data_IF_639376642977
#
_entry.id   IF_639376642977
#
_cell.length_a   1.000
_cell.length_b   1.000
_cell.length_c   1.000
_cell.angle_alpha   90.00
_cell.angle_beta   90.00
_cell.angle_gamma   90.00
#
_symmetry.space_group_name_H-M   'P 1'
#
loop_
_entity.id
_entity.type
_entity.pdbx_description
1 polymer ?
#
# COMPACT_ATOMS: atom_id res chain seq x y z
N UNK A 1 -8.97 29.69 -1.47
CA UNK A 1 -9.71 30.38 -3.20
C UNK A 1 -10.63 31.57 -2.52
N UNK A 2 -10.56 32.85 -3.32
CA UNK A 2 -11.62 34.03 -2.80
C UNK A 2 -12.89 33.55 -3.12
N UNK A 3 -13.86 34.09 -2.59
CA UNK A 3 -15.32 33.78 -2.59
C UNK A 3 -15.77 33.82 -4.07
N UNK A 4 -16.79 32.98 -4.47
CA UNK A 4 -17.15 32.61 -5.54
C UNK A 4 -16.53 31.65 -6.94
N UNK A 5 -14.97 31.57 -6.53
CA UNK A 5 -14.63 30.65 -7.12
C UNK A 5 -14.79 29.48 -7.40
N UNK A 6 -14.92 29.17 -8.75
CA UNK A 6 -16.06 27.62 -8.93
C UNK A 6 -14.72 26.39 -8.59
N UNK A 7 -15.22 25.55 -7.48
CA UNK A 7 -14.43 24.19 -7.32
C UNK A 7 -13.83 23.47 -8.26
N UNK A 8 -14.18 23.07 -9.54
CA UNK A 8 -13.69 22.21 -10.18
C UNK A 8 -12.36 23.16 -11.38
N UNK A 9 -12.60 24.61 -11.21
CA UNK A 9 -11.60 25.24 -11.87
C UNK A 9 -10.37 25.54 -10.98
N UNK A 10 -10.60 25.39 -9.39
CA UNK A 10 -9.33 26.01 -8.64
C UNK A 10 -8.77 24.18 -8.38
N UNK A 11 -9.30 22.91 -8.65
CA UNK A 11 -8.27 21.74 -8.30
C UNK A 11 -8.00 21.66 -9.49
N UNK A 12 -8.35 21.93 -10.78
CA UNK A 12 -7.65 21.99 -12.00
C UNK A 12 -6.27 22.70 -11.94
N UNK A 13 -6.65 23.72 -11.44
CA UNK A 13 -5.58 25.34 -10.99
C UNK A 13 -4.41 24.47 -10.13
N UNK A 14 -4.39 23.61 -9.29
CA UNK A 14 -3.96 23.11 -8.57
C UNK A 14 -3.02 22.29 -8.96
N UNK A 15 -4.07 21.29 -9.70
CA UNK A 15 -3.11 19.88 -10.65
C UNK A 15 -2.07 20.88 -11.60
N UNK A 16 -2.06 21.92 -12.25
CA UNK A 16 -1.03 22.40 -13.11
C UNK A 16 0.21 22.90 -12.36
N UNK A 17 0.11 23.55 -11.32
CA UNK A 17 1.08 23.85 -10.27
C UNK A 17 1.72 22.69 -9.66
N UNK A 18 1.12 21.59 -9.36
CA UNK A 18 1.64 20.38 -8.60
C UNK A 18 2.33 19.40 -9.87
N UNK A 19 2.15 19.19 -10.92
CA UNK A 19 2.82 19.05 -12.25
C UNK A 19 4.01 19.45 -12.27
N UNK A 20 3.93 20.95 -12.35
CA UNK A 20 5.10 22.10 -12.30
C UNK A 20 6.20 21.16 -11.22
N UNK A 21 5.63 21.30 -10.24
CA UNK A 21 6.51 21.60 -8.85
C UNK A 21 7.15 20.33 -8.17
N UNK A 22 6.65 19.12 -9.48
CA UNK A 22 6.65 17.48 -9.18
C UNK A 22 8.60 17.21 -8.95
N UNK A 23 9.46 17.74 -9.99
CA UNK A 23 10.70 17.39 -10.46
C UNK A 23 11.45 18.12 -9.23
N UNK A 24 11.38 18.94 -8.53
CA UNK A 24 11.38 19.69 -7.08
C UNK A 24 11.51 19.27 -5.42
N UNK A 25 10.43 18.00 -5.89
CA UNK A 25 10.47 17.08 -4.80
C UNK A 25 11.79 15.91 -4.73
N UNK A 26 11.10 15.30 -3.40
CA UNK A 26 12.52 14.54 -3.00
C UNK A 26 11.90 12.96 -3.76
N UNK A 27 13.17 12.34 -3.84
CA UNK A 27 12.61 11.20 -5.00
C UNK A 27 11.67 10.07 -3.87
N UNK A 28 11.32 10.24 -2.87
CA UNK A 28 10.50 9.82 -2.21
C UNK A 28 8.32 10.55 -1.83
N UNK A 29 8.82 11.78 -1.77
CA UNK A 29 7.40 12.21 -1.76
C UNK A 29 6.72 12.27 -3.14
N UNK A 30 5.39 11.79 -3.13
CA UNK A 30 4.20 11.69 -3.70
C UNK A 30 3.43 12.44 -3.56
N UNK A 31 3.35 14.01 -4.10
CA UNK A 31 2.38 14.62 -3.92
C UNK A 31 0.81 13.77 -4.62
N UNK A 32 -0.70 14.16 -4.04
CA UNK A 32 -2.08 13.80 -4.15
C UNK A 32 -2.60 15.28 -4.35
N UNK A 33 -3.55 14.96 -5.05
CA UNK A 33 -4.90 15.84 -4.45
C UNK A 33 -6.13 15.39 -3.92
N UNK A 34 -6.01 15.77 -2.94
CA UNK A 34 -7.10 15.89 -1.83
C UNK A 34 -8.22 15.50 -2.51
N UNK A 35 -9.55 14.91 -1.35
CA UNK A 35 -10.74 14.53 -1.92
C UNK A 35 -11.91 15.96 -2.77
N UNK A 36 -12.41 15.43 -3.53
CA UNK A 36 -13.79 16.70 -3.53
C UNK A 36 -14.53 16.86 -2.52
N UNK A 37 -14.23 16.70 -1.25
CA UNK A 37 -14.81 17.58 -0.13
C UNK A 37 -14.07 18.36 1.02
N UNK A 38 -14.50 18.67 2.00
CA UNK A 38 -14.40 19.41 2.78
C UNK A 38 -14.53 18.57 4.44
N UNK A 39 -13.60 19.33 5.76
CA UNK A 39 -14.02 18.72 6.79
C UNK A 39 -15.93 18.58 7.11
N UNK A 40 -16.60 19.85 6.67
CA UNK A 40 -17.92 19.90 6.96
C UNK A 40 -18.68 18.57 6.13
N UNK A 41 -17.96 17.60 5.06
CA UNK A 41 -18.51 16.82 4.55
C UNK A 41 -18.30 15.24 4.88
N UNK A 42 -17.98 15.64 7.10
CA UNK A 42 -17.88 14.27 7.53
C UNK A 42 -19.50 13.72 8.32
N UNK A 43 -20.33 13.15 6.77
CA UNK A 43 -21.89 13.01 7.65
C UNK A 43 -22.16 11.81 8.27
N UNK A 44 -21.35 10.84 8.00
CA UNK A 44 -21.63 9.61 8.59
C UNK A 44 -20.55 9.02 9.28
N UNK A 45 -19.99 8.53 10.65
CA UNK A 45 -19.34 7.83 11.19
C UNK A 45 -19.35 6.32 11.61
N UNK A 46 -19.06 5.62 12.00
CA UNK A 46 -19.40 4.41 12.85
C UNK A 46 -17.73 3.68 13.40
N UNK A 47 -18.07 2.61 13.85
CA UNK A 47 -16.95 1.46 14.63
C UNK A 47 -17.47 0.47 14.02
N UNK A 48 -16.23 -0.26 13.78
CA UNK A 48 -16.03 -1.87 13.72
C UNK A 48 -16.19 -2.26 15.68
N UNK A 49 -16.83 -3.23 15.62
CA UNK A 49 -16.44 -3.91 17.07
C UNK A 49 -16.55 -5.18 16.70
N UNK A 50 -15.87 -6.31 17.16
CA UNK A 50 -16.37 -7.67 17.47
C UNK A 50 -16.55 -7.67 19.21
N UNK A 51 -17.25 -7.87 19.53
CA UNK A 51 -17.69 -8.82 20.97
C UNK A 51 -17.70 -9.97 21.13
N UNK A 52 -17.74 -10.94 20.37
CA UNK A 52 -16.77 -12.57 20.35
C UNK A 52 -15.25 -12.32 20.82
N UNK A 53 -14.80 -11.63 20.40
CA UNK A 53 -13.37 -11.97 20.54
C UNK A 53 -12.58 -12.61 18.86
N UNK A 54 -13.31 -12.77 17.97
CA UNK A 54 -13.12 -13.69 17.03
C UNK A 54 -12.22 -12.65 15.73
N UNK A 55 -12.02 -11.26 15.75
CA UNK A 55 -11.41 -10.40 15.04
C UNK A 55 -10.74 -9.14 16.13
N UNK A 56 -9.19 -9.20 15.91
CA UNK A 56 -8.74 -8.58 15.82
C UNK A 56 -8.68 -6.73 15.51
N UNK A 57 -7.96 -6.26 16.08
CA UNK A 57 -8.11 -4.59 15.81
C UNK A 57 -7.65 -4.32 14.11
N UNK A 58 -6.52 -5.31 13.90
CA UNK A 58 -6.08 -5.23 12.48
C UNK A 58 -7.00 -5.90 11.46
N UNK A 59 -7.78 -6.92 11.92
CA UNK A 59 -8.11 -7.79 10.94
C UNK A 59 -9.80 -6.91 11.00
N UNK A 60 -10.08 -6.34 11.70
CA UNK A 60 -10.63 -5.12 11.75
C UNK A 60 -10.81 -3.86 10.35
N UNK A 61 -9.59 -3.51 11.12
CA UNK A 61 -9.03 -2.60 9.90
C UNK A 61 -8.74 -3.07 8.26
N UNK A 62 -8.25 -4.26 8.49
CA UNK A 62 -8.35 -4.51 6.97
C UNK A 62 -9.84 -4.94 6.59
N UNK A 63 -10.70 -5.11 7.57
CA UNK A 63 -11.82 -5.12 6.58
C UNK A 63 -12.44 -3.69 6.10
N UNK A 64 -12.27 -2.83 7.20
CA UNK A 64 -12.49 -1.61 7.04
C UNK A 64 -11.94 -1.08 5.49
N UNK A 65 -10.35 -1.41 5.39
CA UNK A 65 -9.96 -1.10 4.11
C UNK A 65 -9.76 -1.52 2.97
N UNK A 66 -10.29 -2.60 2.83
CA UNK A 66 -9.97 -3.98 1.92
C UNK A 66 -11.84 -4.48 1.49
N UNK A 67 -12.76 -4.20 1.89
CA UNK A 67 -14.33 -4.67 1.74
C UNK A 67 -15.03 -3.05 1.95
N UNK A 68 -14.97 -2.56 3.07
CA UNK A 68 -16.09 -1.44 3.86
C UNK A 68 -15.83 -0.24 2.64
N UNK A 69 -14.79 0.16 2.67
CA UNK A 69 -14.20 1.37 1.92
C UNK A 69 -14.61 1.17 0.42
N UNK A 70 -14.93 0.35 -0.41
CA UNK A 70 -14.88 0.03 -1.69
C UNK A 70 -16.64 -0.02 -1.72
N UNK A 71 -16.97 -0.64 -0.91
CA UNK A 71 -18.61 -0.65 -1.35
C UNK A 71 -19.60 0.43 -0.79
N UNK A 72 -19.11 1.34 0.53
CA UNK A 72 -19.17 2.79 0.46
C UNK A 72 -18.44 3.72 -0.59
N UNK A 73 -17.80 3.44 -1.22
CA UNK A 73 -17.29 4.54 -2.41
C UNK A 73 -18.26 4.09 -3.41
N UNK A 74 -18.94 3.39 -3.80
CA UNK A 74 -19.62 3.05 -4.71
C UNK A 74 -21.13 4.10 -4.73
N UNK A 75 -21.41 4.57 -3.71
CA UNK A 75 -22.76 5.12 -2.89
C UNK A 75 -22.29 6.83 -3.40
N UNK A 76 -23.70 7.28 -4.42
CA UNK A 76 -23.84 8.22 -5.21
C UNK A 76 -23.86 9.40 -4.37
N UNK A 77 -22.93 10.48 -4.60
CA UNK A 77 -22.41 11.94 -4.23
C UNK A 77 -21.34 11.41 -2.72
N UNK A 78 -20.82 10.10 -2.93
CA UNK A 78 -19.77 9.82 -1.77
C UNK A 78 -18.49 10.01 -2.21
N UNK A 79 -17.79 11.59 -1.56
CA UNK A 79 -16.23 11.96 -2.11
C UNK A 79 -15.47 10.97 -1.31
N UNK A 80 -15.40 10.72 -0.33
CA UNK A 80 -14.73 9.56 0.56
C UNK A 80 -15.03 8.83 1.11
N UNK A 81 -14.83 7.37 1.37
CA UNK A 81 -14.83 6.46 2.85
C UNK A 81 -13.25 6.54 3.26
N UNK A 82 -12.80 7.54 4.80
CA UNK A 82 -11.71 7.31 5.64
C UNK A 82 -11.68 6.60 6.35
N UNK A 83 -10.76 6.02 6.42
CA UNK A 83 -10.59 4.82 8.07
C UNK A 83 -9.92 5.98 8.85
N UNK A 84 -10.30 5.17 10.24
CA UNK A 84 -10.12 6.02 11.43
C UNK A 84 -9.53 5.55 12.45
N UNK A 85 -8.50 5.39 13.36
CA UNK A 85 -8.20 4.29 14.14
C UNK A 85 -7.92 2.89 13.38
N UNK A 86 -7.67 1.97 14.20
CA UNK A 86 -7.60 0.55 14.16
C UNK A 86 -5.36 0.58 13.77
N UNK A 87 -5.31 -0.65 13.28
CA UNK A 87 -4.04 -1.29 13.43
C UNK A 87 -3.64 -1.65 11.66
N UNK A 88 -2.69 -0.96 11.28
CA UNK A 88 -2.62 -1.62 9.62
C UNK A 88 -1.55 -2.92 10.22
N UNK A 89 -1.99 -3.96 10.00
CA UNK A 89 -0.83 -5.02 9.77
C UNK A 89 0.00 -4.79 9.22
N UNK A 90 1.32 -5.43 9.81
CA UNK A 90 2.48 -5.17 8.59
C UNK A 90 3.77 -5.96 9.33
N UNK A 91 4.92 -6.83 8.56
CA UNK A 91 5.57 -7.46 8.54
C UNK A 91 6.79 -6.62 9.11
N UNK A 92 7.07 -6.82 10.88
CA UNK A 92 8.30 -6.32 11.23
C UNK A 92 9.13 -7.29 11.29
N UNK A 93 10.18 -7.17 10.58
CA UNK A 93 11.81 -7.77 10.35
C UNK A 93 12.74 -7.56 11.51
N UNK A 94 12.48 -7.27 12.57
CA UNK A 94 13.29 -7.16 13.78
C UNK A 94 15.03 -7.98 13.59
N UNK A 95 15.63 -7.02 13.59
CA UNK A 95 17.42 -7.14 13.39
C UNK A 95 18.01 -7.17 14.78
N UNK A 96 18.45 -8.67 14.69
CA UNK A 96 19.47 -8.78 15.97
C UNK A 96 20.95 -8.66 15.95
N UNK A 97 21.34 -7.18 16.28
CA UNK A 97 22.82 -7.10 15.71
C UNK A 97 24.22 -8.13 16.15
N UNK A 98 24.12 -8.64 16.84
CA UNK A 98 24.49 -9.50 17.31
C UNK A 98 25.27 -11.06 16.37
N UNK A 99 23.75 -11.05 15.78
CA UNK A 99 23.33 -12.09 14.32
C UNK A 99 24.44 -11.55 12.97
N UNK A 100 24.16 -10.25 12.95
CA UNK A 100 24.18 -9.77 12.46
C UNK A 100 25.95 -9.45 11.90
N UNK A 101 27.02 -9.05 12.84
CA UNK A 101 28.37 -9.18 13.21
C UNK A 101 28.24 -10.33 13.30
N UNK A 102 28.36 -11.92 13.47
CA UNK A 102 28.75 -12.97 13.67
C UNK A 102 28.71 -13.65 12.50
N UNK A 103 27.41 -13.29 11.77
CA UNK A 103 27.48 -13.42 10.50
C UNK A 103 27.85 -12.96 9.19
N UNK A 104 28.70 -11.48 9.79
CA UNK A 104 29.42 -10.31 9.18
C UNK A 104 28.50 -10.47 7.99
N UNK A 105 27.13 -10.08 8.04
CA UNK A 105 25.94 -9.32 7.09
C UNK A 105 25.79 -8.05 7.56
N UNK A 106 25.73 -6.91 6.48
CA UNK A 106 25.87 -5.69 6.99
C UNK A 106 24.34 -5.84 6.87
N UNK A 107 23.56 -5.02 7.69
CA UNK A 107 22.04 -4.34 7.73
C UNK A 107 21.57 -3.88 6.16
N UNK A 108 22.34 -3.12 5.40
CA UNK A 108 21.67 -3.25 4.01
C UNK A 108 21.54 -4.20 3.29
N UNK A 109 22.56 -5.49 3.74
CA UNK A 109 22.01 -6.40 2.77
C UNK A 109 21.10 -7.62 2.87
N UNK A 110 20.31 -7.40 4.38
CA UNK A 110 19.22 -7.64 4.35
C UNK A 110 17.84 -6.71 4.15
N UNK A 111 18.06 -5.34 3.59
CA UNK A 111 16.74 -4.92 3.57
C UNK A 111 17.07 -5.22 1.73
N UNK A 112 18.02 -4.85 1.18
CA UNK A 112 18.07 -5.69 -0.27
C UNK A 112 17.70 -7.01 -0.74
N UNK A 113 18.41 -7.60 0.10
CA UNK A 113 17.37 -9.27 -0.19
C UNK A 113 16.35 -9.26 0.22
N UNK A 114 15.47 -8.63 1.05
CA UNK A 114 14.05 -8.79 1.26
C UNK A 114 13.13 -7.87 -0.05
N UNK A 115 14.14 -6.61 -0.33
CA UNK A 115 13.38 -6.13 -1.81
C UNK A 115 12.96 -6.91 -2.96
N UNK A 116 14.83 -7.91 -2.86
CA UNK A 116 14.57 -8.54 -4.21
C UNK A 116 13.54 -10.12 -4.23
N UNK A 117 13.56 -10.49 -2.90
CA UNK A 117 12.76 -12.03 -2.82
C UNK A 117 11.46 -11.14 -2.44
N UNK A 118 10.96 -10.06 -2.85
CA UNK A 118 9.29 -9.63 -3.07
C UNK A 118 8.64 -9.39 -4.26
N UNK A 119 8.86 -9.92 -5.23
CA UNK A 119 8.56 -9.49 -6.88
C UNK A 119 8.15 -10.35 -7.56
N UNK A 120 7.08 -9.90 -8.67
CA UNK A 120 6.51 -11.38 -9.40
C UNK A 120 7.45 -11.02 -10.99
N UNK A 121 7.53 -11.88 -11.74
CA UNK A 121 8.01 -11.90 -12.94
C UNK A 121 7.26 -12.24 -13.98
N UNK A 122 6.93 -12.06 -15.23
CA UNK A 122 7.01 -12.44 -16.31
C UNK A 122 7.47 -12.76 -17.61
N UNK A 123 7.74 -13.87 -18.59
CA UNK A 123 8.56 -14.74 -18.64
C UNK A 123 8.16 -14.90 -20.28
N UNK A 124 6.88 -14.02 -20.66
CA UNK A 124 6.32 -13.61 -22.09
C UNK A 124 5.50 -15.10 -22.13
N UNK A 125 4.99 -15.34 -23.48
CA UNK A 125 4.43 -16.32 -23.71
C UNK A 125 5.24 -17.91 -24.75
N UNK A 126 4.77 -18.94 -24.14
CA UNK A 126 4.75 -19.92 -25.04
C UNK A 126 4.24 -20.60 -25.94
N UNK A 127 4.41 -20.49 -27.18
CA UNK A 127 3.16 -20.88 -27.98
C UNK A 127 3.27 -22.89 -28.33
N UNK A 128 2.30 -23.50 -28.28
CA UNK A 128 2.08 -24.66 -28.14
C UNK A 128 0.84 -25.32 -28.85
N UNK A 129 0.92 -25.86 -29.76
CA UNK A 129 -0.28 -26.61 -30.35
C UNK A 129 -1.35 -25.66 -30.69
N UNK A 130 -1.37 -24.07 -30.98
CA UNK A 130 -1.92 -23.79 -31.50
C UNK A 130 -2.58 -23.06 -30.45
N UNK A 131 -2.38 -22.58 -28.99
CA UNK A 131 -2.50 -22.70 -27.67
C UNK A 131 -1.06 -21.11 -27.32
N UNK A 132 -1.53 -20.24 -26.80
CA UNK A 132 -0.33 -19.37 -25.89
C UNK A 132 -0.42 -19.77 -24.29
N UNK A 133 0.74 -20.22 -23.75
CA UNK A 133 0.90 -20.38 -22.05
C UNK A 133 1.54 -19.19 -21.68
N UNK A 134 0.76 -17.84 -20.95
CA UNK A 134 1.84 -17.33 -20.53
C UNK A 134 2.52 -17.83 -19.32
N UNK A 135 3.73 -17.49 -19.20
CA UNK A 135 4.99 -18.06 -18.09
C UNK A 135 4.72 -16.85 -16.87
N UNK A 136 4.97 -17.52 -15.99
CA UNK A 136 5.19 -16.43 -15.00
C UNK A 136 5.37 -17.19 -13.37
N UNK A 137 6.73 -16.18 -12.87
CA UNK A 137 7.35 -16.53 -11.97
C UNK A 137 6.85 -15.58 -10.67
N UNK A 138 6.42 -16.40 -9.79
CA UNK A 138 5.68 -15.79 -8.49
C UNK A 138 7.02 -15.61 -7.41
N UNK A 139 6.85 -14.56 -6.81
CA UNK A 139 7.96 -14.57 -6.05
C UNK A 139 7.46 -13.21 -4.69
N UNK A 140 6.33 -13.21 -4.37
CA UNK A 140 5.27 -12.80 -3.60
C UNK A 140 5.08 -13.09 -2.06
N UNK A 141 5.91 -12.41 -0.89
CA UNK A 141 5.92 -13.06 0.06
C UNK A 141 4.48 -13.21 1.20
N UNK A 142 4.08 -13.95 1.43
CA UNK A 142 2.09 -14.27 2.14
C UNK A 142 2.51 -14.72 3.81
N UNK A 143 3.60 -15.92 3.68
CA UNK A 143 3.83 -16.30 4.87
C UNK A 143 5.04 -15.68 6.09
N UNK A 144 5.23 -15.67 6.89
CA UNK A 144 6.19 -15.68 7.80
C UNK A 144 7.67 -16.87 7.23
N UNK A 145 7.53 -17.71 7.13
CA UNK A 145 8.39 -18.83 6.56
C UNK A 145 8.59 -18.10 5.41
N UNK A 146 8.31 -17.43 4.13
CA UNK A 146 8.79 -16.50 3.33
C UNK A 146 9.90 -15.93 3.40
N UNK A 147 9.50 -14.70 4.38
CA UNK A 147 10.65 -13.81 4.84
C UNK A 147 11.70 -14.73 5.69
N UNK A 148 11.19 -15.89 6.76
CA UNK A 148 13.02 -16.56 7.03
C UNK A 148 13.59 -17.29 6.37
N UNK A 149 13.14 -17.38 4.89
CA UNK A 149 13.95 -18.25 3.71
C UNK A 149 14.72 -17.66 3.28
N UNK A 150 14.54 -16.24 2.96
CA UNK A 150 15.04 -15.20 1.97
C UNK A 150 16.30 -15.73 2.22
N UNK A 151 17.60 -15.69 1.30
CA UNK A 151 18.57 -15.88 1.03
C UNK A 151 19.53 -14.50 1.78
N UNK A 152 20.34 -14.47 2.81
CA UNK A 152 21.01 -13.49 3.16
C UNK A 152 22.66 -13.69 2.70
N UNK A 153 23.12 -14.54 2.24
CA UNK A 153 24.43 -15.00 1.59
C UNK A 153 24.66 -16.31 0.76
N UNK A 154 25.18 -16.49 -0.26
CA UNK A 154 25.32 -17.90 -0.46
C UNK A 154 27.00 -18.20 -0.23
N UNK A 155 27.35 -19.28 0.94
CA UNK A 155 28.16 -20.11 0.95
C UNK A 155 28.23 -21.27 0.14
#
# INVERSE_FOLDING_TARGET
>A
FEDGTAPYWARSRVLEYLNQVQSRLPAAAKPALGPDATGVGWIYQYALVDRSGSMDAGQLRALQDWFLKYELKTVPNVAEVASVGGMVRQYQVLLDPDKLAAYNIPHGAVIDAIRKANQEAGGSVLELGEAEYVVRASGLLATLDDFRRIPLNAT
#
